data_IF_564213209167
#
_entry.id   IF_564213209167
#
_cell.length_a   1.000
_cell.length_b   1.000
_cell.length_c   1.000
_cell.angle_alpha   90.00
_cell.angle_beta   90.00
_cell.angle_gamma   90.00
#
_symmetry.space_group_name_H-M   'P 1'
#
loop_
_entity.id
_entity.type
_entity.pdbx_description
1 polymer ?
#
# COMPACT_ATOMS: atom_id res chain seq x y z
N UNK A 1 6.31 -3.21 19.42
CA UNK A 1 5.82 -4.61 19.92
C UNK A 1 5.59 -4.53 21.32
N UNK A 2 3.89 -4.29 21.77
CA UNK A 2 3.42 -4.62 22.83
C UNK A 2 3.13 -5.66 23.79
N UNK A 3 4.03 -5.74 24.56
CA UNK A 3 4.01 -7.28 25.24
C UNK A 3 2.54 -7.59 26.23
N UNK A 4 2.24 -8.60 25.84
CA UNK A 4 1.32 -9.31 26.63
C UNK A 4 1.20 -10.39 27.37
N UNK A 5 0.36 -10.93 28.58
CA UNK A 5 0.89 -11.81 29.50
C UNK A 5 -0.25 -13.26 28.80
N UNK A 6 0.60 -13.97 28.31
CA UNK A 6 -0.11 -15.69 28.24
C UNK A 6 -0.18 -16.00 29.81
N UNK A 7 -1.68 -16.02 29.61
CA UNK A 7 -1.90 -17.11 31.09
C UNK A 7 -1.94 -18.50 30.54
N UNK A 8 -1.51 -19.89 31.08
CA UNK A 8 -1.86 -20.96 31.20
C UNK A 8 -1.46 -21.70 32.28
N UNK A 9 -2.42 -22.78 32.50
CA UNK A 9 -2.40 -23.34 33.96
C UNK A 9 -1.11 -24.30 34.46
N UNK A 10 -0.51 -24.66 33.30
CA UNK A 10 0.59 -25.19 33.06
C UNK A 10 1.99 -24.70 33.53
N UNK A 11 1.72 -23.62 32.65
CA UNK A 11 2.80 -22.85 32.38
C UNK A 11 2.80 -21.43 33.13
N UNK A 12 1.84 -21.34 33.58
CA UNK A 12 2.19 -19.61 34.52
C UNK A 12 1.55 -18.74 34.07
N UNK A 13 2.05 -17.76 33.59
CA UNK A 13 2.06 -16.33 33.20
C UNK A 13 3.26 -16.07 32.40
N UNK A 14 3.40 -16.04 31.36
CA UNK A 14 4.31 -16.23 30.14
C UNK A 14 4.39 -14.98 29.63
N UNK A 15 5.86 -14.02 29.32
CA UNK A 15 5.38 -12.57 28.64
C UNK A 15 5.22 -13.21 26.82
N UNK A 16 4.17 -12.55 26.03
CA UNK A 16 3.94 -12.41 24.83
C UNK A 16 4.00 -11.39 24.08
N UNK A 17 4.36 -11.21 22.88
CA UNK A 17 4.55 -10.58 21.90
C UNK A 17 3.74 -11.31 20.14
N UNK A 18 2.96 -10.27 19.83
CA UNK A 18 2.59 -11.41 18.55
C UNK A 18 3.29 -10.05 17.40
N UNK A 19 4.01 -11.21 16.79
CA UNK A 19 4.58 -10.55 15.49
C UNK A 19 4.29 -11.24 13.69
N UNK A 20 3.74 -10.13 13.32
CA UNK A 20 2.89 -10.85 12.26
C UNK A 20 1.55 -11.16 12.73
N UNK A 21 1.40 -12.97 12.33
CA UNK A 21 -0.02 -13.48 12.49
C UNK A 21 0.55 -14.51 13.67
N UNK A 22 2.01 -14.55 14.38
CA UNK A 22 2.22 -15.74 15.18
C UNK A 22 2.86 -15.54 16.47
N UNK A 23 2.12 -15.89 17.64
CA UNK A 23 2.99 -15.90 18.67
C UNK A 23 4.23 -16.13 19.17
N UNK A 24 4.62 -14.63 19.99
CA UNK A 24 6.31 -14.86 19.75
C UNK A 24 6.33 -14.85 21.87
N UNK A 25 7.32 -15.87 22.95
CA UNK A 25 7.12 -16.20 24.07
C UNK A 25 8.61 -15.66 24.41
N UNK A 26 8.84 -14.35 25.51
CA UNK A 26 9.66 -14.53 25.94
C UNK A 26 11.10 -16.11 26.76
N UNK A 27 11.20 -16.23 26.27
CA UNK A 27 11.79 -17.80 26.70
C UNK A 27 12.50 -17.82 27.57
N UNK A 28 12.97 -17.07 28.40
CA UNK A 28 13.67 -16.73 29.62
C UNK A 28 12.49 -17.42 30.42
N UNK A 29 11.28 -16.67 30.47
CA UNK A 29 10.00 -16.47 31.40
C UNK A 29 9.84 -18.33 31.24
N UNK A 30 10.13 -18.55 30.11
CA UNK A 30 9.43 -20.02 29.71
C UNK A 30 10.48 -21.30 30.58
N UNK A 31 11.47 -20.69 30.25
CA UNK A 31 12.70 -21.90 30.68
C UNK A 31 12.29 -21.57 32.93
N UNK A 32 12.26 -20.20 33.30
CA UNK A 32 12.36 -19.86 34.96
C UNK A 32 10.98 -20.97 35.33
N UNK A 33 9.88 -20.76 34.32
CA UNK A 33 8.70 -21.35 34.85
C UNK A 33 8.78 -23.01 34.32
N UNK A 34 9.71 -23.71 33.66
CA UNK A 34 9.72 -24.97 33.31
C UNK A 34 11.10 -25.79 34.67
N UNK A 35 11.70 -24.56 35.39
CA UNK A 35 12.82 -25.07 36.38
C UNK A 35 14.00 -25.02 35.97
N UNK A 36 14.64 -24.31 35.09
CA UNK A 36 15.87 -24.41 34.72
C UNK A 36 16.53 -22.97 35.21
N UNK A 37 17.71 -23.74 35.76
CA UNK A 37 18.39 -23.35 36.64
C UNK A 37 19.25 -21.96 35.61
N UNK A 38 19.89 -22.61 34.63
CA UNK A 38 20.31 -21.02 33.71
C UNK A 38 19.39 -21.53 32.00
N UNK A 39 18.48 -20.63 32.28
CA UNK A 39 17.64 -20.23 30.73
C UNK A 39 18.15 -19.78 29.72
N UNK A 40 19.58 -19.28 29.72
CA UNK A 40 20.36 -18.87 28.67
C UNK A 40 20.86 -20.23 27.74
N UNK A 41 20.78 -21.19 28.51
CA UNK A 41 21.96 -22.52 28.11
C UNK A 41 20.67 -23.21 27.71
N UNK A 42 19.62 -23.45 28.22
CA UNK A 42 18.09 -24.34 27.93
C UNK A 42 17.89 -23.55 27.09
N UNK A 43 17.69 -22.28 26.81
CA UNK A 43 17.52 -21.88 25.36
C UNK A 43 18.61 -22.48 23.83
N UNK A 44 19.58 -22.08 24.43
CA UNK A 44 20.35 -22.67 23.41
C UNK A 44 20.50 -24.37 23.10
N UNK A 45 20.31 -24.56 24.32
CA UNK A 45 20.70 -26.18 23.80
C UNK A 45 19.65 -26.89 23.65
N UNK A 46 17.76 -26.30 23.78
CA UNK A 46 16.65 -27.21 23.48
C UNK A 46 15.98 -26.83 22.48
N UNK A 47 16.47 -25.11 21.93
CA UNK A 47 15.92 -24.30 20.98
C UNK A 47 16.12 -24.53 19.47
N UNK A 48 15.80 -24.82 18.31
CA UNK A 48 16.35 -24.38 17.30
C UNK A 48 16.62 -22.49 16.65
N UNK A 49 17.72 -23.05 15.81
CA UNK A 49 17.98 -21.18 15.76
C UNK A 49 17.11 -20.50 15.14
N UNK A 50 16.15 -20.94 13.87
CA UNK A 50 15.28 -20.77 13.43
C UNK A 50 13.97 -20.54 14.25
N UNK A 51 13.78 -20.92 15.33
CA UNK A 51 12.58 -20.94 15.77
C UNK A 51 12.81 -19.51 17.18
N UNK A 52 13.95 -19.02 17.32
CA UNK A 52 14.63 -17.97 18.12
C UNK A 52 14.50 -16.70 17.34
N UNK A 53 14.79 -15.75 17.76
CA UNK A 53 15.13 -14.41 17.29
C UNK A 53 15.09 -13.32 18.60
N UNK A 54 15.91 -12.36 18.46
CA UNK A 54 16.24 -11.50 19.55
C UNK A 54 14.78 -10.43 19.63
N UNK A 55 14.56 -10.28 20.93
CA UNK A 55 13.76 -9.17 21.11
C UNK A 55 14.10 -7.77 20.99
N UNK A 56 12.97 -7.10 21.32
CA UNK A 56 12.93 -5.73 20.89
C UNK A 56 13.88 -5.28 22.20
N UNK A 57 15.21 -4.10 22.71
CA UNK A 57 15.58 -4.00 23.29
C UNK A 57 14.70 -3.06 24.94
N UNK A 58 15.14 -3.74 25.90
CA UNK A 58 14.07 -3.58 26.90
C UNK A 58 14.95 -3.14 27.85
N UNK A 59 14.83 -1.87 28.90
CA UNK A 59 15.07 -1.11 29.90
C UNK A 59 14.89 -1.63 30.86
N UNK A 60 15.45 -2.13 31.82
CA UNK A 60 15.23 -2.65 32.98
C UNK A 60 14.83 -1.16 34.42
N UNK A 61 14.36 -1.49 35.59
CA UNK A 61 14.01 -0.74 36.08
C UNK A 61 15.20 0.24 36.38
N UNK A 62 16.37 -0.06 36.68
CA UNK A 62 18.23 0.30 36.77
C UNK A 62 18.33 0.71 35.40
N UNK A 63 18.06 0.61 33.98
CA UNK A 63 18.31 1.26 32.95
C UNK A 63 19.30 0.88 32.35
N UNK A 64 19.49 -0.52 32.83
CA UNK A 64 20.16 -2.32 31.84
C UNK A 64 19.27 -2.51 30.77
N UNK A 65 19.95 -2.41 29.45
CA UNK A 65 19.47 -2.56 28.53
C UNK A 65 19.71 -3.92 28.12
N UNK A 66 18.73 -4.84 28.12
CA UNK A 66 18.39 -6.13 27.60
C UNK A 66 17.47 -6.70 26.68
N UNK A 67 18.37 -7.40 25.58
CA UNK A 67 17.65 -8.10 24.50
C UNK A 67 17.30 -9.55 25.43
N UNK A 68 15.76 -9.90 25.39
CA UNK A 68 15.40 -10.93 25.68
C UNK A 68 15.17 -11.88 24.26
N UNK A 69 15.77 -13.03 24.58
CA UNK A 69 15.38 -14.31 23.20
C UNK A 69 13.44 -14.25 23.08
N UNK A 70 13.67 -14.27 22.14
CA UNK A 70 11.69 -14.54 21.80
C UNK A 70 11.80 -15.99 21.08
N UNK A 71 10.73 -16.87 21.77
CA UNK A 71 10.55 -17.96 21.04
C UNK A 71 9.26 -17.92 20.16
N UNK A 72 9.34 -18.98 19.16
CA UNK A 72 8.19 -18.88 18.11
C UNK A 72 7.18 -20.36 19.22
N UNK A 73 6.66 -20.83 18.93
CA UNK A 73 5.45 -21.64 19.14
C UNK A 73 5.74 -23.01 18.79
N UNK A 74 7.04 -23.90 17.87
CA UNK A 74 7.98 -24.38 17.91
C UNK A 74 8.72 -24.73 18.63
N UNK A 75 9.52 -23.12 18.87
CA UNK A 75 10.61 -23.25 19.80
C UNK A 75 10.17 -23.26 21.31
N UNK A 76 9.12 -22.89 21.87
CA UNK A 76 8.02 -23.56 22.91
C UNK A 76 8.09 -24.75 23.09
N UNK A 77 7.42 -25.57 22.40
CA UNK A 77 7.14 -26.75 21.95
C UNK A 77 8.74 -27.92 22.26
N UNK A 78 9.40 -27.35 21.19
CA UNK A 78 10.82 -27.74 21.23
C UNK A 78 11.59 -28.26 22.68
N UNK A 79 11.50 -26.37 23.47
CA UNK A 79 12.05 -26.57 24.60
C UNK A 79 11.30 -27.49 25.52
N UNK A 80 10.37 -27.45 26.00
CA UNK A 80 9.30 -28.30 26.39
C UNK A 80 9.23 -30.17 26.64
N UNK A 81 9.16 -30.82 25.20
CA UNK A 81 9.87 -32.13 24.39
C UNK A 81 11.33 -32.06 24.74
N UNK A 82 12.35 -31.00 25.03
CA UNK A 82 13.40 -31.85 25.34
C UNK A 82 14.04 -32.34 26.24
N UNK A 83 13.09 -30.79 27.38
CA UNK A 83 13.31 -31.08 28.59
C UNK A 83 12.65 -32.47 29.64
N UNK A 84 13.61 -32.36 30.71
CA UNK A 84 13.45 -33.49 31.54
C UNK A 84 13.26 -33.18 32.88
N UNK A 85 12.59 -32.15 32.85
CA UNK A 85 11.98 -31.35 34.26
C UNK A 85 10.56 -32.00 34.59
N UNK A 86 10.29 -31.79 36.05
CA UNK A 86 8.90 -32.55 36.49
C UNK A 86 7.75 -31.57 36.08
N UNK A 87 7.76 -30.15 35.51
CA UNK A 87 6.88 -29.53 34.95
C UNK A 87 6.53 -29.76 33.09
N UNK A 88 8.05 -29.61 33.00
CA UNK A 88 8.08 -30.38 31.21
C UNK A 88 7.58 -31.66 31.28
N UNK A 89 7.59 -32.68 31.68
CA UNK A 89 7.08 -34.14 31.56
C UNK A 89 5.53 -34.14 32.36
N UNK A 90 5.52 -33.18 32.97
CA UNK A 90 3.68 -33.23 33.20
C UNK A 90 3.08 -32.54 32.18
N UNK A 91 3.72 -31.75 31.69
CA UNK A 91 3.22 -31.69 30.14
C UNK A 91 3.05 -32.21 28.96
N UNK A 92 4.26 -32.78 28.94
CA UNK A 92 3.80 -33.71 27.77
C UNK A 92 3.60 -34.84 28.08
N UNK A 93 3.10 -35.11 29.07
CA UNK A 93 1.97 -35.88 29.74
C UNK A 93 0.47 -35.78 29.17
N UNK A 94 0.42 -34.96 29.62
CA UNK A 94 -1.13 -34.05 29.47
C UNK A 94 -1.35 -34.14 27.52
N UNK A 95 0.18 -33.79 26.92
CA UNK A 95 -0.16 -33.31 25.54
C UNK A 95 -0.43 -35.07 24.80
N UNK A 96 0.48 -35.86 25.20
CA UNK A 96 0.45 -37.22 24.70
C UNK A 96 -0.62 -37.99 25.49
N UNK A 97 -1.39 -38.19 26.19
CA UNK A 97 -2.21 -39.10 27.03
C UNK A 97 -3.76 -38.56 26.27
N UNK A 98 -3.65 -37.20 26.50
CA UNK A 98 -5.28 -36.41 26.37
C UNK A 98 -5.36 -35.94 24.85
N UNK A 99 -4.57 -34.53 25.33
CA UNK A 99 -4.82 -33.93 23.69
C UNK A 99 -4.48 -34.41 22.28
N UNK A 100 -3.30 -35.34 22.17
CA UNK A 100 -3.38 -35.80 20.86
C UNK A 100 -3.94 -37.20 20.24
N UNK A 101 -4.06 -38.33 21.67
CA UNK A 101 -5.16 -38.61 21.25
C UNK A 101 -6.66 -38.15 20.91
N UNK A 102 -7.05 -37.12 22.01
CA UNK A 102 -8.64 -36.57 21.63
C UNK A 102 -8.71 -35.93 20.02
N UNK A 103 -7.77 -35.42 19.56
CA UNK A 103 -7.08 -34.53 18.18
C UNK A 103 -7.54 -35.96 17.26
N UNK A 104 -6.76 -36.92 17.71
CA UNK A 104 -6.76 -38.16 16.59
C UNK A 104 -8.05 -38.76 16.13
N UNK A 105 -8.97 -38.88 17.65
CA UNK A 105 -10.30 -39.50 17.65
C UNK A 105 -11.63 -38.39 17.12
N UNK A 106 -11.25 -37.43 17.16
CA UNK A 106 -12.25 -36.52 17.29
C UNK A 106 -12.09 -35.49 15.88
N UNK A 107 -10.90 -35.24 15.58
CA UNK A 107 -10.19 -33.95 14.75
C UNK A 107 -10.22 -32.49 15.34
N UNK A 108 -10.63 -32.45 17.10
CA UNK A 108 -10.08 -31.17 17.78
C UNK A 108 -10.14 -31.88 19.01
N UNK A 109 -9.68 -30.68 19.79
CA UNK A 109 -9.28 -31.00 21.48
C UNK A 109 -10.36 -29.74 21.93
N UNK A 110 -11.49 -30.53 23.07
CA UNK A 110 -12.49 -29.54 23.39
C UNK A 110 -11.97 -29.47 24.92
N UNK A 111 -12.27 -28.25 25.72
CA UNK A 111 -11.94 -28.27 27.26
C UNK A 111 -13.66 -29.28 27.91
N UNK A 112 -13.51 -29.24 29.28
CA UNK A 112 -14.40 -29.79 29.50
C UNK A 112 -15.47 -28.30 29.80
N UNK A 113 -15.01 -27.70 30.04
CA UNK A 113 -16.16 -26.09 29.68
C UNK A 113 -17.12 -26.32 28.68
N UNK A 114 -16.59 -26.50 27.50
CA UNK A 114 -17.08 -26.51 25.86
C UNK A 114 -17.58 -27.56 25.80
N UNK A 115 -17.39 -29.15 26.58
CA UNK A 115 -17.85 -30.23 26.27
C UNK A 115 -19.11 -30.36 27.40
N UNK A 116 -18.96 -29.31 28.56
CA UNK A 116 -20.41 -29.69 29.77
C UNK A 116 -21.34 -28.17 28.41
N UNK A 117 -20.85 -27.47 27.76
CA UNK A 117 -21.86 -26.34 27.31
C UNK A 117 -21.72 -26.90 25.84
N UNK A 118 -22.28 -27.72 25.30
CA UNK A 118 -22.02 -27.92 23.80
C UNK A 118 -23.28 -26.66 23.01
N UNK A 119 -24.11 -25.90 23.55
CA UNK A 119 -24.79 -25.20 22.65
C UNK A 119 -23.92 -23.81 22.24
N UNK A 120 -23.22 -23.47 23.63
CA UNK A 120 -22.09 -22.60 23.45
C UNK A 120 -20.83 -22.80 21.94
N UNK A 121 -20.61 -24.05 21.93
CA UNK A 121 -19.80 -24.32 21.06
C UNK A 121 -19.88 -24.59 19.50
N UNK A 122 -21.36 -24.63 19.60
CA UNK A 122 -22.23 -24.70 18.41
C UNK A 122 -22.75 -22.73 17.64
N UNK A 123 -22.66 -21.95 19.03
CA UNK A 123 -22.79 -20.98 18.61
C UNK A 123 -21.53 -20.16 18.03
N UNK A 124 -20.53 -20.59 18.55
CA UNK A 124 -18.80 -20.13 18.64
C UNK A 124 -18.89 -20.19 16.60
N UNK A 125 -19.06 -21.87 16.32
CA UNK A 125 -18.88 -22.58 15.14
C UNK A 125 -19.80 -21.54 14.14
N UNK A 126 -20.78 -21.46 14.16
CA UNK A 126 -21.81 -20.64 13.70
C UNK A 126 -21.43 -19.07 13.34
N UNK A 127 -21.11 -18.30 14.53
CA UNK A 127 -20.52 -17.22 14.25
C UNK A 127 -19.56 -16.88 13.58
N UNK A 128 -18.71 -18.11 13.80
CA UNK A 128 -16.85 -18.18 13.19
C UNK A 128 -17.26 -18.53 11.49
N UNK A 129 -18.64 -19.32 10.89
CA UNK A 129 -18.68 -19.49 9.71
C UNK A 129 -19.17 -18.39 8.86
N UNK A 130 -20.48 -17.64 9.53
CA UNK A 130 -20.59 -16.62 8.68
C UNK A 130 -19.84 -15.11 8.33
N UNK A 131 -18.77 -14.91 9.87
CA UNK A 131 -17.71 -14.36 9.29
C UNK A 131 -17.11 -14.76 8.41
N UNK A 132 -16.59 -15.81 7.96
CA UNK A 132 -16.03 -16.44 6.78
C UNK A 132 -16.60 -15.72 5.35
N UNK A 133 -17.86 -16.21 5.76
CA UNK A 133 -18.75 -16.09 4.50
C UNK A 133 -18.71 -14.64 4.20
N UNK A 134 -18.91 -13.63 5.10
CA UNK A 134 -19.17 -12.11 5.38
C UNK A 134 -17.94 -12.16 4.24
N UNK A 135 -16.49 -12.47 4.85
CA UNK A 135 -15.08 -11.91 4.20
C UNK A 135 -15.28 -12.23 2.85
N UNK A 136 -15.56 -13.34 2.77
CA UNK A 136 -15.35 -13.85 0.89
C UNK A 136 -16.89 -12.74 0.12
N UNK A 137 -17.44 -12.85 0.63
CA UNK A 137 -18.09 -11.68 0.08
C UNK A 137 -17.45 -10.45 -0.17
N UNK A 138 -16.55 -9.75 0.68
CA UNK A 138 -16.52 -8.31 0.62
C UNK A 138 -15.37 -8.64 0.09
N UNK A 139 -14.50 -9.61 -0.04
CA UNK A 139 -13.14 -9.80 -0.97
C UNK A 139 -13.78 -9.63 -2.49
N UNK A 140 -14.67 -10.57 -2.47
CA UNK A 140 -15.47 -10.51 -4.48
C UNK A 140 -16.06 -9.10 -3.95
N UNK A 141 -16.71 -8.53 -3.36
CA UNK A 141 -16.78 -7.13 -3.84
C UNK A 141 -15.96 -6.25 -4.18
N UNK A 142 -15.13 -6.22 -3.28
CA UNK A 142 -13.45 -5.49 -3.97
C UNK A 142 -12.83 -5.87 -4.62
N UNK A 143 -12.67 -7.11 -5.17
CA UNK A 143 -12.23 -7.88 -6.55
C UNK A 143 -12.96 -6.73 -7.51
N UNK A 144 -14.40 -6.90 -7.51
CA UNK A 144 -15.56 -6.31 -8.32
C UNK A 144 -15.01 -4.67 -8.65
N UNK A 145 -14.77 -4.49 -7.41
CA UNK A 145 -15.00 -2.68 -7.39
C UNK A 145 -13.32 -2.40 -7.67
N UNK A 146 -12.60 -2.83 -7.46
CA UNK A 146 -11.09 -2.53 -7.85
C UNK A 146 -11.38 -2.72 -9.31
N UNK A 147 -11.75 -4.12 -9.79
CA UNK A 147 -11.69 -4.09 -11.34
C UNK A 147 -12.61 -2.92 -11.99
N UNK A 148 -13.73 -2.51 -11.54
CA UNK A 148 -14.62 -1.33 -11.97
C UNK A 148 -13.76 0.45 -12.28
N UNK A 149 -12.81 0.12 -10.65
CA UNK A 149 -12.34 1.35 -10.53
C UNK A 149 -11.29 1.30 -11.62
N UNK A 150 -10.52 0.08 -12.26
CA UNK A 150 -9.30 -0.03 -13.03
C UNK A 150 -9.69 0.23 -14.57
N UNK A 151 -11.20 -0.02 -14.75
CA UNK A 151 -11.92 0.00 -16.17
C UNK A 151 -12.24 2.05 -16.24
N UNK A 152 -12.70 2.63 -14.88
CA UNK A 152 -13.50 4.00 -14.45
C UNK A 152 -12.06 4.54 -14.11
N UNK A 153 -11.17 3.88 -14.03
CA UNK A 153 -9.54 4.92 -14.04
C UNK A 153 -9.50 5.40 -15.57
N UNK A 154 -9.97 6.61 -15.79
CA UNK A 154 -9.89 7.25 -17.12
C UNK A 154 -8.23 7.12 -17.29
N UNK A 155 -7.87 6.10 -18.77
CA UNK A 155 -6.60 6.29 -19.48
C UNK A 155 -6.40 7.66 -19.37
N UNK A 156 -4.81 7.82 -19.14
CA UNK A 156 -4.99 9.62 -18.47
C UNK A 156 -5.37 10.24 -19.65
N UNK A 157 -6.71 10.74 -19.09
CA UNK A 157 -7.41 11.78 -19.86
C UNK A 157 -6.37 12.97 -20.41
N UNK A 158 -6.00 13.42 -21.61
CA UNK A 158 -5.69 14.51 -21.91
C UNK A 158 -5.38 15.56 -21.00
N UNK A 159 -6.20 15.99 -20.34
CA UNK A 159 -6.19 16.55 -18.96
C UNK A 159 -5.30 16.19 -17.94
N UNK A 160 -4.94 15.53 -17.69
CA UNK A 160 -4.21 15.04 -16.40
C UNK A 160 -3.51 15.16 -16.65
N UNK A 161 -2.33 14.49 -17.86
CA UNK A 161 -0.69 14.94 -18.39
C UNK A 161 -0.66 16.35 -18.82
N UNK A 162 -1.83 17.05 -19.54
CA UNK A 162 -1.26 18.29 -20.09
C UNK A 162 -1.63 19.30 -19.90
N UNK A 163 -2.68 19.07 -18.67
CA UNK A 163 -3.39 20.54 -17.92
C UNK A 163 -2.44 20.93 -16.67
N UNK A 164 -1.36 20.12 -16.11
CA UNK A 164 -0.71 19.92 -14.88
C UNK A 164 0.05 21.00 -14.94
N UNK A 165 0.74 21.15 -16.37
CA UNK A 165 2.27 22.22 -17.03
C UNK A 165 1.69 23.20 -16.90
N UNK A 166 2.16 24.62 -15.90
CA UNK A 166 1.61 25.67 -15.66
C UNK A 166 2.06 26.73 -16.37
N UNK A 167 2.97 26.34 -17.32
CA UNK A 167 4.08 26.68 -18.17
C UNK A 167 3.23 27.31 -19.48
N UNK A 168 3.19 28.53 -19.80
CA UNK A 168 2.62 29.21 -21.32
C UNK A 168 3.50 28.44 -22.56
N UNK A 169 2.67 27.41 -23.45
CA UNK A 169 3.42 26.63 -24.48
C UNK A 169 3.31 27.24 -25.94
N UNK A 170 4.36 27.30 -26.58
CA UNK A 170 4.00 27.69 -27.95
C UNK A 170 2.65 26.54 -28.83
N UNK A 171 2.07 27.33 -29.84
CA UNK A 171 1.12 26.53 -30.55
C UNK A 171 1.91 25.25 -31.21
N UNK A 172 3.16 24.82 -31.85
CA UNK A 172 3.94 24.16 -31.88
C UNK A 172 3.64 23.12 -31.11
N UNK A 173 3.34 23.23 -29.83
CA UNK A 173 4.08 22.44 -28.85
C UNK A 173 2.43 21.45 -29.14
N UNK A 174 1.23 22.15 -28.55
CA UNK A 174 0.15 21.86 -29.07
C UNK A 174 -0.26 21.29 -30.64
N UNK A 175 0.41 21.69 -31.24
CA UNK A 175 0.07 20.98 -32.71
C UNK A 175 0.63 19.48 -32.52
N UNK A 176 1.53 19.25 -31.88
CA UNK A 176 2.45 18.15 -32.18
C UNK A 176 1.39 17.01 -31.47
N UNK A 177 0.70 17.45 -29.74
CA UNK A 177 -0.13 16.88 -29.88
C UNK A 177 -1.54 15.94 -30.54
N UNK A 178 -1.75 16.37 -31.47
CA UNK A 178 -2.28 16.03 -32.67
C UNK A 178 -1.84 15.57 -33.92
N UNK A 179 -0.69 15.33 -33.59
CA UNK A 179 0.11 14.84 -34.72
C UNK A 179 -0.09 16.35 -36.30
N UNK A 180 -0.45 17.58 -35.75
CA UNK A 180 -0.17 18.39 -37.11
C UNK A 180 1.09 19.17 -37.17
N UNK A 181 1.07 20.36 -37.96
CA UNK A 181 2.09 21.24 -38.20
C UNK A 181 1.85 22.66 -37.39
N UNK A 182 2.05 23.65 -36.89
CA UNK A 182 1.87 24.69 -36.34
C UNK A 182 1.18 25.67 -37.25
N UNK A 183 1.49 25.41 -38.28
CA UNK A 183 0.62 26.00 -39.69
C UNK A 183 -0.54 25.76 -39.77
N UNK A 184 -0.79 24.01 -39.85
CA UNK A 184 -1.99 23.69 -39.60
C UNK A 184 -2.92 23.84 -38.74
N UNK A 185 -2.32 23.80 -37.52
CA UNK A 185 -3.09 24.24 -36.67
C UNK A 185 -3.07 26.01 -36.07
N UNK A 186 -2.69 26.48 -36.41
CA UNK A 186 -2.85 28.23 -36.77
C UNK A 186 -4.30 28.52 -37.70
N UNK A 187 -4.05 27.88 -39.01
CA UNK A 187 -4.86 28.31 -40.23
C UNK A 187 -6.42 27.14 -39.78
N UNK A 188 -6.39 26.68 -38.72
CA UNK A 188 -8.10 25.72 -38.00
C UNK A 188 -8.44 27.08 -37.14
N UNK A 189 -7.82 27.57 -36.14
CA UNK A 189 -7.86 28.56 -35.57
C UNK A 189 -8.11 29.96 -36.08
N UNK A 190 -7.56 30.18 -37.28
CA UNK A 190 -7.89 31.54 -38.06
C UNK A 190 -9.33 30.99 -38.37
N UNK A 191 -9.91 29.43 -39.14
CA UNK A 191 -10.85 29.23 -39.86
C UNK A 191 -12.26 29.26 -38.76
N UNK A 192 -11.92 29.01 -37.76
CA UNK A 192 -12.92 28.69 -36.59
C UNK A 192 -12.79 30.48 -35.92
N UNK A 193 -12.43 31.76 -36.59
CA UNK A 193 -12.54 32.67 -36.58
C UNK A 193 -12.00 33.10 -34.59
N UNK A 194 -10.90 32.30 -34.18
CA UNK A 194 -10.40 32.12 -32.62
C UNK A 194 -8.71 33.44 -32.92
N UNK A 195 -7.89 33.24 -34.15
CA UNK A 195 -6.68 33.90 -34.45
C UNK A 195 -6.91 34.54 -35.41
N UNK A 196 -5.60 35.81 -35.78
CA UNK A 196 -5.55 36.15 -37.01
C UNK A 196 -4.41 36.70 -37.22
N UNK A 197 -3.58 36.65 -38.52
CA UNK A 197 -2.09 36.67 -38.51
C UNK A 197 -2.18 38.37 -38.57
N UNK A 198 -1.03 39.15 -37.55
CA UNK A 198 -0.83 40.14 -37.71
C UNK A 198 1.09 40.27 -37.79
N UNK A 199 1.30 40.72 -39.06
CA UNK A 199 2.87 40.83 -39.41
C UNK A 199 3.15 39.14 -39.77
N UNK A 200 3.90 38.81 -38.58
CA UNK A 200 4.80 37.97 -37.88
C UNK A 200 4.49 37.13 -37.04
N UNK A 201 3.13 37.59 -36.81
CA UNK A 201 2.56 37.06 -34.98
C UNK A 201 1.07 36.98 -35.34
N UNK A 202 0.47 35.97 -34.50
CA UNK A 202 -0.96 35.44 -34.68
C UNK A 202 -1.18 36.04 -33.03
N UNK A 203 -2.63 36.66 -33.16
CA UNK A 203 -3.22 37.25 -32.41
C UNK A 203 -4.58 36.78 -32.34
N UNK A 204 -4.80 36.86 -31.15
CA UNK A 204 -6.68 36.43 -30.70
C UNK A 204 -7.29 37.94 -31.05
N UNK A 205 -8.85 37.61 -31.68
CA UNK A 205 -9.97 38.17 -32.37
C UNK A 205 -10.30 39.01 -30.78
N UNK A 206 -10.86 39.74 -30.83
CA UNK A 206 -11.03 40.64 -29.68
C UNK A 206 -11.74 39.94 -28.49
N UNK A 207 -13.13 39.20 -29.33
CA UNK A 207 -13.83 38.29 -28.71
C UNK A 207 -12.90 37.25 -27.66
N UNK A 208 -12.06 37.07 -27.79
CA UNK A 208 -11.59 35.99 -27.44
C UNK A 208 -9.66 36.76 -26.24
N UNK A 209 -9.62 37.88 -27.27
CA UNK A 209 -8.42 38.43 -26.39
C UNK A 209 -8.24 39.06 -24.86
N UNK A 210 -10.17 39.10 -24.25
CA UNK A 210 -9.95 39.21 -22.66
C UNK A 210 -10.04 38.09 -22.05
N UNK A 211 -10.29 36.78 -22.49
CA UNK A 211 -10.19 35.63 -22.03
C UNK A 211 -8.93 34.83 -21.36
N UNK A 212 -8.20 35.49 -21.53
CA UNK A 212 -6.80 34.98 -21.05
C UNK A 212 -5.94 33.42 -21.39
N UNK A 213 -6.35 33.67 -22.69
CA UNK A 213 -5.86 32.11 -23.39
C UNK A 213 -4.75 32.39 -23.90
N UNK A 214 -4.21 33.36 -24.23
CA UNK A 214 -2.72 33.69 -24.78
C UNK A 214 -1.66 34.67 -23.68
N UNK A 215 -0.63 34.43 -23.78
CA UNK A 215 0.46 35.81 -23.21
C UNK A 215 1.20 35.77 -24.03
N UNK A 216 1.51 37.26 -24.64
CA UNK A 216 2.92 37.73 -25.42
C UNK A 216 4.04 37.22 -24.69
N UNK A 217 4.96 36.96 -25.28
CA UNK A 217 6.55 36.64 -24.93
C UNK A 217 7.54 37.08 -25.72
N UNK A 218 8.80 37.83 -25.26
CA UNK A 218 9.29 38.68 -26.19
C UNK A 218 10.62 38.14 -25.77
N UNK A 219 11.05 37.68 -27.10
CA UNK A 219 12.46 36.75 -26.96
C UNK A 219 13.67 37.81 -27.62
N UNK A 220 14.48 38.10 -27.19
CA UNK A 220 15.64 38.98 -28.00
C UNK A 220 16.43 38.01 -28.44
N UNK A 221 17.06 38.58 -29.64
CA UNK A 221 18.29 37.84 -30.58
C UNK A 221 18.89 38.34 -30.77
N UNK A 222 20.45 38.17 -30.75
CA UNK A 222 21.71 38.97 -31.03
C UNK A 222 21.83 38.37 -32.73
N UNK A 223 22.23 39.46 -33.50
CA UNK A 223 22.53 39.12 -34.98
C UNK A 223 24.05 39.18 -35.16
N UNK A 224 24.56 38.47 -35.80
CA UNK A 224 25.88 37.98 -36.29
C UNK A 224 27.30 39.01 -36.09
N UNK A 225 26.48 40.63 -36.46
CA UNK A 225 26.98 41.65 -35.69
C UNK A 225 27.19 42.27 -34.39
N UNK A 226 26.46 41.64 -33.48
CA UNK A 226 26.26 41.71 -32.05
C UNK A 226 25.37 43.06 -31.97
N UNK A 227 24.43 42.75 -32.62
CA UNK A 227 23.05 43.85 -32.39
C UNK A 227 22.03 43.08 -31.92
N UNK A 228 21.19 43.57 -30.79
CA UNK A 228 20.18 42.99 -30.12
C UNK A 228 18.35 43.19 -31.18
N UNK A 229 17.80 42.05 -31.31
CA UNK A 229 16.68 42.00 -32.08
C UNK A 229 15.84 41.61 -31.29
N UNK A 230 14.23 42.53 -31.55
CA UNK A 230 13.53 41.51 -30.79
C UNK A 230 12.69 41.16 -31.46
N UNK A 231 12.04 39.56 -30.96
CA UNK A 231 11.24 38.82 -31.87
C UNK A 231 9.80 38.34 -30.58
N UNK A 232 8.48 38.82 -31.20
CA UNK A 232 7.64 38.90 -30.58
C UNK A 232 6.67 37.31 -30.71
N UNK A 233 6.42 36.39 -29.53
CA UNK A 233 5.62 35.07 -29.66
C UNK A 233 4.39 35.35 -28.90
N UNK A 234 3.50 34.51 -29.77
CA UNK A 234 1.49 33.92 -28.89
C UNK A 234 2.32 33.37 -28.28
N UNK A 235 2.20 32.74 -26.70
CA UNK A 235 2.48 31.80 -25.97
C UNK A 235 0.76 31.11 -25.44
N UNK A 236 0.49 30.23 -25.82
CA UNK A 236 -0.68 29.72 -24.98
C UNK A 236 -0.58 29.10 -23.89
N UNK A 237 -1.99 29.50 -22.70
CA UNK A 237 -1.95 28.86 -21.30
C UNK A 237 -2.74 27.88 -21.23
N UNK A 238 -2.86 27.37 -20.30
CA UNK A 238 -3.58 26.27 -19.36
C UNK A 238 -4.77 26.53 -20.24
N UNK A 239 -4.94 27.86 -19.69
CA UNK A 239 -7.04 27.85 -20.13
C UNK A 239 -7.20 27.99 -21.69
N UNK A 240 -5.80 28.50 -22.24
CA UNK A 240 -6.05 28.62 -23.61
C UNK A 240 -5.96 26.83 -24.20
N UNK A 241 -5.21 26.29 -24.00
CA UNK A 241 -4.87 24.79 -24.54
C UNK A 241 -6.27 24.43 -24.03
N UNK A 242 -7.35 24.18 -23.10
CA UNK A 242 -8.55 23.77 -22.49
C UNK A 242 -9.88 24.28 -24.36
N UNK A 243 -9.62 25.41 -24.11
CA UNK A 243 -10.30 26.11 -25.34
C UNK A 243 -10.07 25.48 -26.70
N UNK A 244 -8.51 25.78 -26.76
CA UNK A 244 -8.24 24.34 -28.30
C UNK A 244 -8.63 23.24 -28.32
N UNK A 245 -8.49 22.57 -27.29
CA UNK A 245 -9.14 21.30 -27.29
C UNK A 245 -10.81 21.10 -27.27
N UNK A 246 -11.33 21.60 -26.63
CA UNK A 246 -12.52 22.41 -27.02
C UNK A 246 -13.25 22.33 -28.37
N UNK A 247 -12.56 23.07 -29.01
CA UNK A 247 -13.04 23.55 -30.04
C UNK A 247 -12.72 22.19 -31.05
N UNK A 248 -11.50 21.41 -30.76
CA UNK A 248 -11.33 20.16 -31.79
C UNK A 248 -12.35 19.13 -31.39
N UNK A 249 -12.18 18.89 -30.17
CA UNK A 249 -13.34 17.77 -29.66
C UNK A 249 -14.87 18.08 -30.20
N UNK A 250 -15.03 19.14 -30.33
CA UNK A 250 -16.50 19.48 -31.20
C UNK A 250 -16.31 19.43 -32.00
N UNK A 251 -15.40 19.16 -33.48
CA UNK A 251 -15.60 18.43 -34.88
C UNK A 251 -14.85 17.45 -34.86
N UNK A 252 -14.74 16.78 -33.47
CA UNK A 252 -14.73 15.03 -33.81
C UNK A 252 -12.73 14.77 -33.96
N UNK A 253 -12.20 15.92 -33.84
CA UNK A 253 -10.41 15.86 -33.84
C UNK A 253 -9.73 15.37 -32.13
N UNK A 254 -9.07 14.24 -31.56
CA UNK A 254 -8.77 14.44 -30.50
C UNK A 254 -6.83 14.20 -30.86
N UNK A 255 -6.79 14.11 -29.68
CA UNK A 255 -5.01 13.84 -29.33
C UNK A 255 -4.87 13.07 -29.52
N UNK A 256 -3.59 12.68 -29.89
CA UNK A 256 -2.53 11.33 -30.51
C UNK A 256 -2.89 10.15 -28.99
N UNK A 257 -2.43 10.75 -27.66
CA UNK A 257 -2.42 10.43 -26.35
C UNK A 257 -3.96 9.75 -26.28
N UNK A 258 -4.96 10.35 -26.68
CA UNK A 258 -6.70 9.80 -26.40
C UNK A 258 -6.71 8.68 -27.61
N UNK A 259 -5.93 8.25 -28.57
CA UNK A 259 -6.08 8.01 -29.49
C UNK A 259 -5.58 6.29 -30.13
N UNK A 260 -4.76 6.59 -29.08
CA UNK A 260 -3.88 5.19 -28.95
C UNK A 260 -3.96 4.62 -27.67
N UNK A 261 -4.80 5.11 -26.75
CA UNK A 261 -5.13 4.15 -25.49
C UNK A 261 -6.82 3.59 -25.82
#
# INVERSE_FOLDING_TARGET
>A
MELQIYKNAELGSVRTTVIGSEPFFVGKDVAEILGYSNPRKALFDHVNAEDKMDGVTIRDSIGREQKPILINESGLYSLILRSQLPKAQKFKRWVTAEVLPSIRRHGMYATDELLANPDLAIAAFTALKEERERRIVLEEVAAVQKQQIAEMKPKATYYDVVLRCKDAVNISVIAKDYGWSAQKMNEYLHQKGVQYKQSDIWLLYQKHAGCGYTKTNTHIYEDSCGNEHTKVHTKWTQKGRFFIYSLLKADGIFPQIEVEG
#
